data_IF_984985321535
#
_entry.id   IF_984985321535
#
_cell.length_a   1.000
_cell.length_b   1.000
_cell.length_c   1.000
_cell.angle_alpha   90.00
_cell.angle_beta   90.00
_cell.angle_gamma   90.00
#
_symmetry.space_group_name_H-M   'P 1'
#
loop_
_entity.id
_entity.type
_entity.pdbx_description
1 polymer ?
#
# COMPACT_ATOMS: atom_id res chain seq x y z
N UNK A 1 2.68 5.83 27.33
CA UNK A 1 2.15 5.59 26.25
C UNK A 1 3.37 5.58 25.58
N UNK A 2 3.74 4.61 24.40
CA UNK A 2 4.66 4.77 23.30
C UNK A 2 4.71 5.25 22.07
N UNK A 3 5.33 6.37 21.72
CA UNK A 3 5.00 6.72 20.59
C UNK A 3 5.20 5.90 18.93
N UNK A 4 6.10 5.03 19.47
CA UNK A 4 6.37 4.30 18.23
C UNK A 4 4.73 3.07 18.27
N UNK A 5 3.82 2.66 19.37
CA UNK A 5 2.75 2.16 19.28
C UNK A 5 1.75 2.86 18.96
N UNK A 6 1.84 4.80 18.96
CA UNK A 6 0.80 5.66 17.99
C UNK A 6 1.14 5.24 16.98
N UNK A 7 3.07 5.21 16.28
CA UNK A 7 3.06 5.36 14.91
C UNK A 7 2.34 4.00 14.35
N UNK A 8 2.65 2.97 14.80
CA UNK A 8 2.19 1.66 14.28
C UNK A 8 0.47 2.00 13.94
N UNK A 9 -0.10 2.13 15.19
CA UNK A 9 -1.63 2.21 14.60
C UNK A 9 -2.16 3.04 13.71
N UNK A 10 -0.91 4.47 13.15
CA UNK A 10 -1.79 5.26 12.10
C UNK A 10 -0.85 4.63 10.96
N UNK A 11 0.15 3.54 10.81
CA UNK A 11 0.64 3.18 9.75
C UNK A 11 -0.50 2.52 10.11
N UNK A 12 -1.28 1.44 10.48
CA UNK A 12 -1.91 0.64 9.78
C UNK A 12 -3.72 0.73 9.56
N UNK A 13 -3.35 2.13 9.75
CA UNK A 13 -5.17 2.74 9.46
C UNK A 13 -4.45 2.90 7.92
N UNK A 14 -3.53 3.50 7.28
CA UNK A 14 -3.37 3.68 6.04
C UNK A 14 -3.17 2.41 5.28
N UNK A 15 -2.56 1.09 6.09
CA UNK A 15 -2.91 -0.15 5.40
C UNK A 15 -3.61 -0.61 5.05
N UNK A 16 -4.47 -0.34 5.82
CA UNK A 16 -6.47 -0.59 5.35
C UNK A 16 -6.71 -0.21 4.47
N UNK A 17 -6.20 0.85 4.02
CA UNK A 17 -6.75 0.93 2.32
C UNK A 17 -5.80 0.68 1.42
N UNK A 18 -4.54 0.18 1.49
CA UNK A 18 -3.86 -0.16 0.73
C UNK A 18 -4.09 -2.14 0.63
N UNK A 19 -4.84 -2.54 1.55
CA UNK A 19 -4.90 -3.46 1.78
C UNK A 19 -6.35 -3.78 0.63
N UNK A 20 -7.27 -2.82 0.82
CA UNK A 20 -8.34 -2.71 0.57
C UNK A 20 -8.08 -2.86 -1.45
N UNK A 21 -7.55 -1.56 -1.83
CA UNK A 21 -7.53 -1.39 -2.88
C UNK A 21 -6.39 -2.98 -3.49
N UNK A 22 -5.82 -3.77 -2.75
CA UNK A 22 -5.34 -4.89 -3.10
C UNK A 22 -6.12 -5.78 -3.68
N UNK A 23 -7.20 -5.95 -2.57
CA UNK A 23 -8.61 -6.75 -2.45
C UNK A 23 -9.39 -6.40 -4.13
N UNK A 24 -9.71 -5.57 -4.28
CA UNK A 24 -10.27 -4.74 -5.08
C UNK A 24 -9.43 -5.30 -6.74
N UNK A 25 -8.23 -5.27 -6.87
CA UNK A 25 -7.24 -5.54 -8.27
C UNK A 25 -7.74 -7.03 -7.75
N UNK A 26 -7.37 -8.05 -6.86
CA UNK A 26 -7.61 -9.45 -6.66
C UNK A 26 -8.36 -9.64 -7.54
N UNK A 27 -9.95 -9.30 -7.35
CA UNK A 27 -11.41 -9.96 -8.33
C UNK A 27 -11.75 -9.12 -8.96
N UNK A 28 -10.56 -8.21 -9.71
CA UNK A 28 -10.49 -7.78 -10.97
C UNK A 28 -9.99 -8.61 -12.18
N UNK A 29 -10.94 -8.38 -13.01
CA UNK A 29 -10.69 -9.26 -14.62
C UNK A 29 -9.59 -8.83 -15.34
N UNK A 30 -9.32 -7.38 -15.04
CA UNK A 30 -8.59 -6.74 -15.44
C UNK A 30 -7.08 -7.00 -15.46
N UNK A 31 -6.58 -7.45 -13.38
CA UNK A 31 -5.66 -7.95 -13.04
C UNK A 31 -5.38 -9.25 -13.82
N UNK A 32 -6.12 -10.10 -14.34
CA UNK A 32 -5.61 -11.30 -14.81
C UNK A 32 -5.04 -11.13 -15.96
N UNK A 33 -5.84 -10.49 -16.85
CA UNK A 33 -5.04 -9.75 -18.57
C UNK A 33 -3.93 -9.14 -18.39
N UNK A 34 -3.29 -8.50 -17.53
CA UNK A 34 -2.92 -6.96 -17.42
C UNK A 34 -1.24 -7.75 -16.54
N UNK A 35 -0.05 -7.62 -16.71
CA UNK A 35 0.85 -8.54 -16.09
C UNK A 35 1.30 -7.28 -15.19
N UNK A 36 1.55 -5.98 -15.55
CA UNK A 36 1.63 -5.18 -14.53
C UNK A 36 0.69 -4.70 -13.57
N UNK A 37 -0.17 -5.01 -13.67
CA UNK A 37 -1.61 -4.70 -13.01
C UNK A 37 -1.38 -5.88 -11.74
N UNK A 38 -0.96 -6.96 -12.23
CA UNK A 38 -0.71 -8.34 -11.63
C UNK A 38 0.26 -7.76 -10.77
N UNK A 39 1.65 -7.30 -11.19
CA UNK A 39 2.56 -6.83 -10.15
C UNK A 39 2.52 -5.79 -9.09
N UNK A 40 1.31 -5.05 -9.40
CA UNK A 40 0.79 -3.88 -8.57
C UNK A 40 0.16 -4.67 -6.99
N UNK A 41 -0.76 -5.95 -7.74
CA UNK A 41 -1.45 -6.69 -6.76
C UNK A 41 -0.72 -7.33 -6.06
N UNK A 42 0.85 -7.63 -6.72
CA UNK A 42 1.64 -8.27 -5.74
C UNK A 42 2.22 -7.53 -4.74
N UNK A 43 2.95 -6.64 -4.78
CA UNK A 43 3.57 -5.97 -4.36
C UNK A 43 3.03 -5.38 -2.96
N UNK A 44 1.83 -4.66 -3.37
CA UNK A 44 0.56 -4.30 -2.14
C UNK A 44 0.34 -5.87 -1.30
N UNK A 45 0.37 -6.77 -1.51
CA UNK A 45 -0.06 -7.67 -0.79
C UNK A 45 1.60 -8.00 -0.08
N UNK A 46 2.58 -8.42 -0.66
CA UNK A 46 3.78 -8.33 -0.10
C UNK A 46 3.80 -7.17 0.71
N UNK A 47 3.55 -6.24 0.85
CA UNK A 47 3.84 -5.12 1.82
C UNK A 47 2.77 -5.17 2.99
N UNK A 48 1.60 -5.54 2.96
CA UNK A 48 0.83 -5.50 4.08
C UNK A 48 1.30 -7.12 5.19
N UNK A 49 1.43 -8.08 4.31
CA UNK A 49 2.35 -9.13 4.61
C UNK A 49 3.49 -9.08 5.38
N UNK A 50 4.16 -8.34 5.09
CA UNK A 50 5.42 -8.03 5.41
C UNK A 50 4.80 -7.47 6.97
N UNK A 51 4.10 -6.63 7.65
CA UNK A 51 3.99 -5.99 8.25
C UNK A 51 2.92 -7.15 9.40
N UNK A 52 2.21 -7.76 8.62
CA UNK A 52 0.97 -8.65 9.57
C UNK A 52 1.37 -9.09 11.00
N UNK A 53 2.55 -9.86 10.67
CA UNK A 53 3.07 -10.48 12.03
C UNK A 53 3.44 -9.73 13.33
N UNK A 54 4.16 -8.56 13.11
CA UNK A 54 4.44 -7.63 13.79
C UNK A 54 3.47 -6.94 14.43
N UNK A 55 2.10 -6.58 13.65
CA UNK A 55 0.90 -5.87 14.25
C UNK A 55 0.30 -7.08 15.06
N UNK A 56 0.21 -8.28 14.99
CA UNK A 56 -0.19 -9.47 15.82
C UNK A 56 0.60 -10.08 16.90
N UNK A 57 1.71 -9.31 16.85
CA UNK A 57 2.72 -9.33 17.98
C UNK A 57 2.70 -8.15 18.88
N UNK A 58 1.94 -7.29 18.48
CA UNK A 58 2.50 -5.94 19.09
C UNK A 58 3.96 -5.09 19.37
N UNK A 59 4.40 -5.47 17.81
CA UNK A 59 5.86 -5.11 17.50
C UNK A 59 6.53 -3.75 17.00
N UNK A 60 5.53 -3.03 17.86
CA UNK A 60 5.67 -1.65 17.18
C UNK A 60 6.78 -0.96 16.10
N UNK A 61 7.92 -1.59 17.03
CA UNK A 61 9.59 -1.26 16.52
C UNK A 61 9.43 -2.11 14.86
N UNK A 62 9.12 -3.64 15.18
CA UNK A 62 9.53 -4.19 14.07
C UNK A 62 8.76 -3.93 12.52
N UNK A 63 7.70 -3.39 13.31
CA UNK A 63 6.57 -3.21 12.06
C UNK A 63 6.95 -1.67 11.81
N UNK A 64 7.45 -0.44 12.37
CA UNK A 64 8.14 0.14 11.72
C UNK A 64 9.21 0.09 10.88
N UNK A 65 10.18 -0.96 11.45
CA UNK A 65 11.68 -1.25 10.40
C UNK A 65 11.03 -2.03 9.28
N UNK A 66 10.15 -2.83 9.55
CA UNK A 66 9.75 -3.46 7.66
C UNK A 66 9.13 -2.40 7.48
N UNK A 67 7.88 -1.44 7.69
CA UNK A 67 7.60 -0.34 7.00
C UNK A 67 8.76 0.50 6.22
N UNK A 68 9.59 0.62 6.81
CA UNK A 68 10.72 1.62 6.21
C UNK A 68 11.30 0.66 5.19
N UNK A 69 11.71 -0.29 5.13
CA UNK A 69 12.65 -0.87 4.66
C UNK A 69 11.69 -1.43 3.42
N UNK A 70 10.70 -1.16 3.13
CA UNK A 70 9.79 -1.83 2.36
C UNK A 70 9.26 -0.65 1.18
N UNK A 71 9.30 0.66 2.06
CA UNK A 71 8.82 1.87 1.57
C UNK A 71 8.76 2.15 -0.08
N UNK A 72 9.92 1.65 -0.54
CA UNK A 72 10.42 2.08 -1.64
C UNK A 72 9.68 1.26 -2.57
N UNK A 73 9.23 -0.24 -2.24
CA UNK A 73 8.62 -0.85 -3.49
C UNK A 73 7.09 -0.49 -3.00
N UNK A 74 6.91 -0.43 -2.29
CA UNK A 74 4.97 -0.15 -2.03
C UNK A 74 4.88 1.62 -3.02
N UNK A 75 6.04 2.46 -2.87
CA UNK A 75 5.81 4.29 -3.58
C UNK A 75 5.90 3.68 -4.81
N UNK A 76 6.79 2.68 -5.56
CA UNK A 76 7.02 2.50 -6.81
C UNK A 76 5.75 1.44 -7.30
N UNK A 77 4.96 0.97 -6.38
CA UNK A 77 3.68 -0.14 -7.24
C UNK A 77 2.81 1.21 -7.03
N UNK A 78 2.47 1.56 -6.59
CA UNK A 78 1.50 3.20 -6.13
C UNK A 78 1.71 3.69 -7.33
N UNK A 79 3.06 4.07 -7.79
CA UNK A 79 3.20 4.87 -9.03
C UNK A 79 3.07 4.23 -10.22
N UNK A 80 3.53 3.03 -10.44
CA UNK A 80 2.82 2.23 -11.42
C UNK A 80 1.39 2.37 -11.70
N UNK A 81 0.88 1.95 -10.83
CA UNK A 81 -0.82 1.49 -10.89
C UNK A 81 -0.96 2.92 -11.11
N UNK A 82 -0.59 4.31 -11.08
CA UNK A 82 -1.32 5.73 -11.42
C UNK A 82 -1.12 6.01 -12.74
N UNK A 83 -0.07 5.45 -13.06
CA UNK A 83 0.84 5.40 -14.63
C UNK A 83 -0.16 4.81 -15.25
N UNK A 84 -0.29 3.37 -15.37
CA UNK A 84 -1.11 2.61 -15.80
C UNK A 84 -2.62 2.63 -16.05
N UNK A 85 -3.35 2.75 -14.77
CA UNK A 85 -4.32 2.91 -14.32
C UNK A 85 -5.80 3.51 -15.84
N UNK A 86 -5.19 4.95 -16.45
CA UNK A 86 -6.07 4.86 -17.44
C UNK A 86 -6.08 4.18 -18.43
N UNK A 87 -5.29 3.69 -18.93
CA UNK A 87 -4.79 2.66 -19.74
C UNK A 87 -5.88 0.95 -20.11
N UNK A 88 -5.44 0.83 -18.46
CA UNK A 88 -6.19 -0.30 -18.10
C UNK A 88 -7.58 -0.46 -17.74
N UNK A 89 -7.75 0.66 -16.96
CA UNK A 89 -9.64 0.87 -16.74
C UNK A 89 -9.57 2.32 -16.92
N UNK A 90 -10.74 3.16 -17.18
CA UNK A 90 -11.44 4.33 -17.20
C UNK A 90 -12.43 4.36 -15.89
N UNK A 91 -12.76 2.95 -15.20
CA UNK A 91 -14.05 3.06 -14.73
C UNK A 91 -13.66 3.31 -13.55
N UNK A 92 -14.68 4.50 -13.16
CA UNK A 92 -14.85 4.85 -11.68
C UNK A 92 -14.00 4.07 -10.42
N UNK A 93 -14.43 2.68 -10.62
CA UNK A 93 -13.35 2.07 -9.57
C UNK A 93 -12.18 1.91 -9.78
N UNK A 94 -11.94 1.99 -10.80
CA UNK A 94 -10.45 2.43 -10.73
C UNK A 94 -10.10 3.28 -10.70
N UNK A 95 -10.26 4.44 -10.81
CA UNK A 95 -10.06 6.08 -11.08
C UNK A 95 -9.89 6.00 -9.23
N UNK A 96 -11.26 5.75 -8.63
CA UNK A 96 -11.13 5.98 -6.80
C UNK A 96 -10.14 4.88 -6.20
N UNK A 97 -9.67 3.46 -7.01
CA UNK A 97 -9.15 2.94 -6.10
C UNK A 97 -7.39 3.60 -6.40
N UNK A 98 -6.57 4.17 -7.56
CA UNK A 98 -6.11 4.98 -7.95
C UNK A 98 -5.71 5.97 -6.75
N UNK A 99 -6.50 6.50 -6.57
CA UNK A 99 -6.92 8.01 -5.70
C UNK A 99 -6.10 7.40 -4.37
N UNK A 100 -7.23 6.56 -3.70
CA UNK A 100 -7.12 6.00 -2.68
C UNK A 100 -5.82 5.44 -2.45
N UNK A 101 -5.02 4.77 -2.84
CA UNK A 101 -3.87 4.04 -2.57
C UNK A 101 -2.84 5.23 -3.47
N UNK A 102 -2.82 6.14 -3.75
CA UNK A 102 -1.86 7.33 -3.45
C UNK A 102 -1.87 8.33 -2.34
N UNK A 103 -3.02 8.45 -1.73
CA UNK A 103 -3.60 9.24 -1.09
C UNK A 103 -2.86 8.15 0.65
N UNK A 104 -3.00 7.03 0.83
CA UNK A 104 -2.45 5.92 1.94
C UNK A 104 -0.98 5.91 1.49
N UNK A 105 -0.79 5.92 0.37
CA UNK A 105 1.20 5.80 0.14
C UNK A 105 1.50 7.15 0.91
N UNK A 106 1.42 8.35 0.11
CA UNK A 106 1.66 9.15 0.50
C UNK A 106 1.67 9.72 2.35
N UNK A 107 0.48 9.21 3.06
CA UNK A 107 0.27 9.40 4.04
C UNK A 107 1.25 8.59 5.00
N UNK A 108 1.58 7.13 4.06
CA UNK A 108 2.37 6.21 5.06
C UNK A 108 3.81 6.61 4.75
N UNK A 109 4.16 7.31 3.75
CA UNK A 109 5.68 8.59 3.61
C UNK A 109 6.03 8.75 4.58
N UNK A 110 4.93 10.19 4.46
CA UNK A 110 4.81 10.98 5.57
C UNK A 110 5.07 10.58 7.40
N UNK A 111 4.47 9.56 7.15
CA UNK A 111 4.48 8.93 8.72
C UNK A 111 6.05 8.56 9.18
N UNK A 112 6.28 7.73 7.81
CA UNK A 112 8.14 7.27 7.73
C UNK A 112 9.39 8.22 7.82
N UNK A 113 8.46 9.63 7.70
CA UNK A 113 9.73 10.71 6.97
C UNK A 113 10.26 10.68 5.57
N UNK A 114 9.20 10.52 4.80
CA UNK A 114 9.72 10.05 3.63
C UNK A 114 8.96 11.27 2.82
N UNK A 115 9.27 12.55 3.45
CA UNK A 115 8.56 13.69 2.84
C UNK A 115 8.47 13.69 1.14
N UNK A 116 9.16 13.99 0.70
CA UNK A 116 9.95 14.26 -0.29
C UNK A 116 9.56 13.68 -1.62
N UNK A 117 9.06 12.48 -1.50
CA UNK A 117 9.10 11.18 -2.02
C UNK A 117 8.55 11.66 -3.62
#
# INVERSE_FOLDING_TARGET
MSDEAELMRQLDIQLSHVWMVRTFLKHSDEAEEDEELALVHRRLYDFALALGSHLNEGDAEGYRKQANKKWRRLKAACDLFVEIQPEVSNHTNFKMAAMSLQKAVSEIGHLLGKDDA
#
